data_IF_545304434235
#
_entry.id   IF_545304434235
#
_cell.length_a   1.000
_cell.length_b   1.000
_cell.length_c   1.000
_cell.angle_alpha   90.00
_cell.angle_beta   90.00
_cell.angle_gamma   90.00
#
_symmetry.space_group_name_H-M   'P 1'
#
loop_
_entity.id
_entity.type
_entity.pdbx_description
1 polymer ?
#
# COMPACT_ATOMS: atom_id res chain seq x y z
N UNK A 1 -17.98 11.39 13.14
CA UNK A 1 -17.18 11.63 12.50
C UNK A 1 -15.84 12.33 13.45
N UNK A 2 -14.76 12.09 13.03
CA UNK A 2 -13.65 12.81 14.19
C UNK A 2 -12.58 13.35 13.13
N UNK A 3 -11.74 14.18 13.27
CA UNK A 3 -10.18 14.42 13.39
C UNK A 3 -9.26 13.03 13.37
N UNK A 4 -8.45 12.69 11.87
CA UNK A 4 -7.68 11.26 12.47
C UNK A 4 -6.20 12.46 13.08
N UNK A 5 -5.01 11.73 13.49
CA UNK A 5 -4.40 11.98 14.20
C UNK A 5 -3.54 12.64 12.90
N UNK A 6 -2.39 13.84 13.15
CA UNK A 6 -1.71 14.19 12.11
C UNK A 6 -0.54 13.89 12.04
N UNK A 7 -0.61 12.66 11.42
CA UNK A 7 0.80 11.49 11.04
C UNK A 7 0.17 11.03 9.71
N UNK A 8 1.29 11.09 8.64
CA UNK A 8 1.71 10.41 7.41
C UNK A 8 2.86 9.58 7.66
N UNK A 9 2.61 8.54 7.01
CA UNK A 9 3.25 7.47 7.01
C UNK A 9 3.34 6.58 5.32
N UNK A 10 4.67 6.78 5.34
CA UNK A 10 5.36 6.29 4.02
C UNK A 10 6.22 5.03 4.32
N UNK A 11 5.79 4.19 3.23
CA UNK A 11 6.93 2.73 3.27
C UNK A 11 7.63 2.78 2.48
N UNK A 12 9.02 2.22 2.33
CA UNK A 12 10.29 1.60 1.70
C UNK A 12 10.93 0.87 2.09
N UNK A 13 10.67 -0.47 1.62
CA UNK A 13 11.27 -1.56 1.51
C UNK A 13 12.00 -2.67 0.86
N UNK A 14 13.24 -3.29 0.94
CA UNK A 14 13.55 -4.13 -0.03
C UNK A 14 15.23 -3.15 -0.91
N UNK A 15 15.09 -1.83 -0.51
CA UNK A 15 16.98 -1.53 -0.56
C UNK A 15 16.58 0.23 -0.37
N UNK A 16 17.75 0.87 -1.41
CA UNK A 16 17.40 2.75 -1.18
C UNK A 16 16.46 2.94 -2.07
N UNK A 17 16.19 4.27 -1.90
CA UNK A 17 15.00 4.77 -2.68
C UNK A 17 14.87 5.36 -3.67
N UNK A 18 14.69 5.41 -4.93
CA UNK A 18 14.35 6.21 -6.29
C UNK A 18 14.56 7.22 -5.95
N UNK A 19 15.37 8.13 -6.65
CA UNK A 19 14.75 9.83 -6.69
C UNK A 19 13.36 10.04 -7.00
N UNK A 20 12.96 9.33 -7.86
CA UNK A 20 11.69 9.68 -8.25
C UNK A 20 10.68 9.40 -6.74
N UNK A 21 10.90 8.31 -6.08
CA UNK A 21 10.21 8.46 -5.08
C UNK A 21 10.16 9.48 -4.21
N UNK A 22 11.73 9.34 -3.36
CA UNK A 22 12.08 10.53 -3.16
C UNK A 22 11.13 12.31 -3.35
N UNK A 23 11.29 12.21 -4.51
CA UNK A 23 10.49 13.58 -5.22
C UNK A 23 8.73 13.89 -4.56
N UNK A 24 8.37 12.54 -4.82
CA UNK A 24 7.19 12.27 -4.17
C UNK A 24 6.72 12.49 -2.58
N UNK A 25 8.15 11.73 -1.85
CA UNK A 25 7.93 11.95 -0.96
C UNK A 25 8.17 13.49 0.02
N UNK A 26 8.81 13.82 -0.58
CA UNK A 26 9.12 15.15 -0.14
C UNK A 26 8.16 16.27 -0.20
N UNK A 27 7.25 16.47 -0.99
CA UNK A 27 5.80 16.66 -0.78
C UNK A 27 5.21 16.71 0.46
N UNK A 28 5.07 15.83 1.23
CA UNK A 28 3.88 15.66 2.09
C UNK A 28 4.90 16.68 3.68
N UNK A 29 6.06 16.81 3.73
CA UNK A 29 6.46 17.14 4.91
C UNK A 29 6.74 19.13 4.34
N UNK A 30 7.14 19.36 2.88
CA UNK A 30 6.90 20.40 2.76
C UNK A 30 5.29 21.08 2.78
N UNK A 31 4.61 20.29 2.19
CA UNK A 31 2.84 20.88 2.35
C UNK A 31 2.54 20.85 3.45
N UNK A 32 2.84 20.09 4.47
CA UNK A 32 2.09 20.29 5.81
C UNK A 32 3.21 19.95 6.88
N UNK A 33 3.75 20.73 7.18
CA UNK A 33 5.28 21.46 7.69
C UNK A 33 4.17 21.17 9.38
N UNK A 34 3.01 20.97 9.76
CA UNK A 34 2.58 20.74 11.08
C UNK A 34 2.30 19.02 11.48
N UNK A 35 2.43 18.53 10.63
CA UNK A 35 2.22 17.19 10.50
C UNK A 35 3.49 15.97 10.73
N UNK A 36 3.63 15.20 11.46
CA UNK A 36 4.92 13.82 11.44
C UNK A 36 4.62 12.92 10.35
N UNK A 37 5.57 13.18 9.77
CA UNK A 37 5.66 12.10 7.78
C UNK A 37 6.76 11.17 9.04
N UNK A 38 6.03 10.17 8.54
CA UNK A 38 7.12 8.88 8.99
C UNK A 38 7.49 8.16 7.70
N UNK A 39 8.49 7.80 7.70
CA UNK A 39 9.31 6.98 6.41
C UNK A 39 9.60 5.62 7.03
N UNK A 40 8.85 4.71 7.02
CA UNK A 40 8.98 2.77 7.28
C UNK A 40 9.91 2.41 6.64
N UNK A 41 10.82 1.86 7.07
CA UNK A 41 11.88 0.86 7.05
C UNK A 41 12.18 -0.44 7.48
N UNK A 42 12.42 -1.68 6.53
CA UNK A 42 12.92 -2.93 7.66
C UNK A 42 14.39 -3.06 7.43
N UNK A 43 14.99 -2.68 8.25
CA UNK A 43 16.78 -2.83 8.01
C UNK A 43 17.43 -4.09 8.18
N UNK A 44 16.67 -5.20 8.08
CA UNK A 44 16.27 -6.06 8.08
C UNK A 44 16.40 -6.94 6.15
N UNK A 45 15.65 -5.98 5.18
CA UNK A 45 15.45 -6.24 4.41
C UNK A 45 16.14 -5.58 2.98
N UNK A 46 17.21 -4.96 3.38
CA UNK A 46 17.55 -3.61 2.85
C UNK A 46 18.20 -4.24 1.20
N UNK A 47 18.52 -5.07 1.14
CA UNK A 47 19.10 -6.56 0.14
C UNK A 47 18.19 -7.32 -0.91
N UNK A 48 16.87 -7.02 -0.23
CA UNK A 48 15.78 -7.56 -0.90
C UNK A 48 15.47 -7.44 -1.96
N UNK A 49 15.57 -6.36 -2.60
CA UNK A 49 15.12 -5.61 -3.59
C UNK A 49 17.07 -6.53 -4.74
N UNK A 50 17.73 -6.06 -4.04
CA UNK A 50 18.68 -6.02 -5.09
C UNK A 50 19.13 -7.75 -5.16
N UNK A 51 18.49 -8.55 -3.90
CA UNK A 51 18.37 -10.09 -4.70
C UNK A 51 16.99 -10.40 -5.77
N UNK A 52 16.27 -9.40 -5.61
CA UNK A 52 15.04 -10.25 -6.53
C UNK A 52 15.87 -9.51 -7.93
N UNK A 53 16.53 -8.30 -7.92
CA UNK A 53 17.54 -7.74 -9.71
C UNK A 53 18.48 -9.02 -10.35
N UNK A 54 18.98 -9.45 -9.21
CA UNK A 54 20.35 -10.80 -9.64
C UNK A 54 19.40 -11.59 -10.16
N UNK A 55 18.37 -12.09 -9.42
CA UNK A 55 17.72 -13.14 -9.82
C UNK A 55 16.94 -13.35 -11.22
N UNK A 56 16.44 -11.94 -11.22
CA UNK A 56 15.87 -12.17 -12.74
C UNK A 56 16.39 -11.52 -13.53
N UNK A 57 17.78 -10.53 -13.61
CA UNK A 57 18.91 -10.21 -14.67
C UNK A 57 19.23 -11.69 -14.97
N UNK A 58 19.49 -12.81 -13.90
CA UNK A 58 20.16 -14.19 -14.84
C UNK A 58 18.82 -15.28 -15.64
N UNK A 59 17.47 -14.80 -15.16
CA UNK A 59 16.23 -15.11 -16.35
C UNK A 59 15.57 -14.45 -16.84
N UNK A 60 16.44 -13.67 -17.79
CA UNK A 60 15.87 -12.75 -18.67
C UNK A 60 14.62 -11.82 -18.39
N UNK A 61 14.36 -11.36 -16.92
CA UNK A 61 12.94 -10.95 -15.90
C UNK A 61 11.87 -12.21 -16.11
N UNK A 62 12.01 -13.24 -16.59
CA UNK A 62 11.03 -14.18 -16.44
C UNK A 62 11.46 -15.12 -15.08
N UNK A 63 10.97 -14.64 -14.06
CA UNK A 63 11.41 -15.89 -13.38
C UNK A 63 10.20 -16.62 -12.74
N UNK A 64 10.06 -18.22 -12.79
CA UNK A 64 8.99 -18.87 -12.56
C UNK A 64 8.46 -19.10 -10.66
N UNK A 65 7.41 -19.52 -10.84
CA UNK A 65 7.17 -19.42 -9.12
C UNK A 65 7.40 -20.96 -8.72
N UNK A 66 8.07 -22.26 -9.79
CA UNK A 66 8.89 -22.93 -9.41
C UNK A 66 10.27 -22.43 -8.91
N UNK A 67 11.02 -20.98 -9.74
CA UNK A 67 12.30 -20.92 -9.16
C UNK A 67 12.29 -19.50 -8.06
N UNK A 68 11.15 -19.22 -7.65
CA UNK A 68 11.34 -18.58 -6.31
C UNK A 68 10.80 -19.06 -5.49
N UNK A 69 10.09 -20.22 -5.53
CA UNK A 69 10.34 -21.37 -4.40
C UNK A 69 11.26 -22.02 -3.71
N UNK A 70 12.37 -22.25 -5.25
CA UNK A 70 13.86 -22.94 -4.91
C UNK A 70 14.64 -21.80 -3.74
N UNK A 71 14.66 -20.66 -4.32
CA UNK A 71 15.30 -19.41 -3.72
C UNK A 71 15.00 -19.17 -2.27
N UNK A 72 13.67 -19.22 -2.06
CA UNK A 72 12.22 -19.53 -0.69
C UNK A 72 13.50 -20.57 0.21
N UNK A 73 13.35 -21.50 -0.55
CA UNK A 73 14.23 -22.81 0.20
C UNK A 73 15.48 -22.88 0.62
N UNK A 74 16.45 -22.09 -0.56
CA UNK A 74 17.56 -21.76 0.35
C UNK A 74 17.86 -20.65 1.29
N UNK A 75 16.49 -19.47 1.14
CA UNK A 75 17.05 -18.35 2.28
C UNK A 75 16.48 -19.01 3.73
N UNK A 76 15.90 -20.19 3.21
CA UNK A 76 15.03 -20.32 4.84
C UNK A 76 13.67 -19.48 5.18
N UNK A 77 13.22 -19.47 6.01
CA UNK A 77 12.05 -19.47 6.41
C UNK A 77 12.12 -17.73 7.08
N UNK A 78 13.40 -17.51 7.50
CA UNK A 78 13.13 -15.98 8.12
C UNK A 78 14.18 -14.89 6.67
N UNK A 79 14.23 -15.55 6.17
CA UNK A 79 14.97 -14.68 4.53
C UNK A 79 15.89 -13.50 5.64
N UNK A 80 15.92 -12.28 5.16
CA UNK A 80 16.73 -11.23 5.19
C UNK A 80 17.58 -10.95 4.44
N UNK A 81 18.92 -9.88 4.80
CA UNK A 81 19.55 -9.43 4.65
C UNK A 81 21.06 -10.15 4.74
N UNK A 82 21.15 -11.10 6.07
CA UNK A 82 21.90 -12.01 6.25
C UNK A 82 21.93 -13.43 5.31
N UNK A 83 20.53 -13.71 5.28
CA UNK A 83 20.49 -14.98 4.24
C UNK A 83 20.65 -14.44 2.94
N UNK A 84 20.50 -13.11 2.49
CA UNK A 84 20.20 -12.65 0.85
C UNK A 84 21.82 -12.46 0.92
N UNK A 85 22.79 -12.36 1.24
CA UNK A 85 24.14 -12.63 1.40
C UNK A 85 24.94 -13.47 0.94
N UNK A 86 24.57 -14.68 1.96
CA UNK A 86 24.80 -16.01 1.46
C UNK A 86 24.23 -16.39 0.46
N UNK A 87 23.09 -16.31 0.26
CA UNK A 87 22.47 -16.89 -1.37
C UNK A 87 23.05 -15.81 -2.18
N UNK A 88 23.43 -14.96 -2.55
CA UNK A 88 23.60 -14.11 -3.48
C UNK A 88 25.61 -14.50 -3.61
N UNK A 89 26.14 -14.99 -2.68
CA UNK A 89 27.36 -14.85 -2.48
C UNK A 89 27.81 -16.37 -2.91
N UNK A 90 27.27 -17.80 -2.51
CA UNK A 90 26.98 -18.74 -2.86
C UNK A 90 26.74 -18.89 -4.30
N UNK A 91 25.62 -18.51 -4.86
CA UNK A 91 25.06 -18.50 -6.03
C UNK A 91 25.19 -17.68 -7.07
N UNK A 92 25.58 -16.71 -6.90
CA UNK A 92 25.73 -15.91 -7.82
C UNK A 92 26.90 -15.15 -8.03
N UNK A 93 28.14 -15.70 -7.38
CA UNK A 93 29.39 -14.94 -6.89
C UNK A 93 29.61 -13.79 -6.71
N UNK A 94 28.44 -13.25 -6.06
CA UNK A 94 28.37 -12.12 -5.34
C UNK A 94 29.16 -11.48 -3.83
N UNK A 95 30.47 -11.32 -3.86
CA UNK A 95 31.23 -11.08 -2.76
C UNK A 95 30.38 -10.42 -1.65
N UNK A 96 30.44 -11.20 0.04
CA UNK A 96 29.27 -10.73 0.43
C UNK A 96 30.09 -9.77 1.01
N UNK A 97 31.56 -9.31 1.30
CA UNK A 97 31.87 -7.75 1.30
C UNK A 97 31.30 -6.29 0.90
N UNK A 98 31.06 -6.76 -0.48
CA UNK A 98 30.51 -5.97 -1.47
C UNK A 98 28.75 -5.75 -0.94
N UNK A 99 27.96 -6.43 -0.55
CA UNK A 99 26.74 -6.88 -0.29
C UNK A 99 26.65 -6.15 1.18
N UNK A 100 27.58 -6.37 2.28
CA UNK A 100 27.80 -5.18 3.13
C UNK A 100 27.73 -4.14 2.88
N UNK A 101 28.67 -3.73 2.15
CA UNK A 101 28.72 -2.06 2.00
C UNK A 101 27.60 -1.60 1.14
N UNK A 102 26.75 -2.32 0.34
CA UNK A 102 25.74 -1.85 -0.48
C UNK A 102 24.89 -1.34 0.84
N UNK A 103 24.50 -2.63 1.10
CA UNK A 103 23.76 -2.38 2.59
C UNK A 103 24.05 -1.24 3.77
N UNK A 104 25.21 -1.00 3.87
CA UNK A 104 25.24 0.78 4.30
C UNK A 104 25.19 1.39 3.64
N UNK A 105 25.62 1.51 2.44
CA UNK A 105 25.42 2.14 1.57
C UNK A 105 23.69 2.87 1.69
N UNK A 106 22.77 1.77 1.69
CA UNK A 106 21.19 2.31 1.36
C UNK A 106 20.81 2.92 2.69
N UNK A 107 21.09 1.65 3.86
CA UNK A 107 20.79 2.61 4.99
C UNK A 107 21.16 4.14 5.26
N UNK A 108 22.48 4.54 5.18
CA UNK A 108 23.30 6.12 4.86
C UNK A 108 22.24 6.96 3.91
N UNK A 109 22.45 6.63 2.87
CA UNK A 109 21.02 7.16 2.10
C UNK A 109 19.88 7.52 2.18
N UNK A 110 19.19 6.32 3.03
CA UNK A 110 17.68 6.74 3.50
C UNK A 110 18.15 7.74 4.75
N UNK A 111 19.14 7.47 5.56
CA UNK A 111 19.07 8.38 6.69
C UNK A 111 19.42 9.76 6.60
N UNK A 112 20.16 9.88 5.46
CA UNK A 112 20.41 11.34 4.95
C UNK A 112 19.34 11.86 4.69
N UNK A 113 18.58 11.38 3.65
CA UNK A 113 17.49 11.97 2.93
C UNK A 113 16.35 11.89 3.80
N UNK A 114 15.98 11.80 5.26
CA UNK A 114 14.98 11.34 6.47
C UNK A 114 15.58 13.03 7.21
N UNK A 115 17.10 13.10 7.07
CA UNK A 115 17.48 14.31 7.92
C UNK A 115 16.95 15.65 7.18
N UNK A 116 18.01 15.45 5.78
CA UNK A 116 17.37 16.81 5.02
C UNK A 116 16.33 17.03 4.52
N UNK A 117 14.96 15.98 4.70
CA UNK A 117 13.52 16.60 4.92
C UNK A 117 12.30 16.37 5.93
N UNK A 118 13.30 16.38 7.04
CA UNK A 118 12.17 16.78 8.58
C UNK A 118 11.88 15.24 8.78
N UNK A 119 11.87 13.93 8.18
CA UNK A 119 10.99 12.96 8.03
C UNK A 119 11.40 12.00 9.33
N UNK A 120 10.47 11.26 10.02
CA UNK A 120 10.87 10.46 10.84
C UNK A 120 11.03 9.11 10.32
N UNK A 121 12.50 8.61 10.62
CA UNK A 121 12.75 7.51 10.69
C UNK A 121 12.26 6.42 11.76
N UNK A 122 11.19 5.11 11.15
CA UNK A 122 10.58 3.88 11.55
C UNK A 122 11.51 2.88 11.28
N UNK A 123 11.73 1.90 12.17
CA UNK A 123 12.24 0.34 11.88
C UNK A 123 10.85 -0.26 12.14
N UNK A 124 10.92 -1.20 11.09
CA UNK A 124 9.64 -2.31 11.34
C UNK A 124 9.73 -3.63 12.01
N UNK A 125 10.49 -3.98 12.52
CA UNK A 125 10.71 -4.95 13.79
C UNK A 125 10.47 -4.26 15.01
N UNK A 126 11.41 -3.13 15.11
CA UNK A 126 11.44 -2.32 16.55
C UNK A 126 10.10 -1.69 16.89
N UNK A 127 9.74 -0.66 16.14
CA UNK A 127 8.46 -0.16 15.91
C UNK A 127 7.02 -0.69 15.43
N UNK A 128 7.15 -1.67 15.31
CA UNK A 128 5.79 -2.19 15.18
C UNK A 128 5.22 -3.45 15.37
N UNK A 129 4.30 -3.72 16.16
CA UNK A 129 4.27 -5.37 16.29
C UNK A 129 2.54 -5.42 15.80
N UNK A 130 3.32 -6.37 14.42
CA UNK A 130 2.82 -7.04 13.59
C UNK A 130 1.59 -8.68 14.05
N UNK A 131 2.29 -9.24 14.95
CA UNK A 131 2.02 -10.65 15.59
C UNK A 131 2.03 -11.28 14.70
N UNK A 132 0.85 -12.51 14.07
CA UNK A 132 0.71 -13.62 13.47
C UNK A 132 0.94 -12.61 11.86
N UNK A 133 0.15 -11.46 11.78
CA UNK A 133 0.83 -11.62 10.03
C UNK A 133 2.37 -11.02 9.82
N UNK A 134 3.26 -10.75 10.53
CA UNK A 134 4.74 -11.31 10.55
C UNK A 134 5.14 -12.24 9.42
N UNK A 135 4.38 -13.41 9.95
CA UNK A 135 4.38 -14.83 8.72
C UNK A 135 4.55 -14.51 7.54
N UNK A 136 3.13 -13.53 7.54
CA UNK A 136 2.41 -13.62 6.02
C UNK A 136 3.71 -12.45 5.47
N UNK A 137 4.29 -11.37 5.94
CA UNK A 137 4.70 -10.37 5.91
C UNK A 137 5.96 -10.98 5.37
N UNK A 138 6.82 -11.46 6.19
CA UNK A 138 8.04 -12.63 5.75
C UNK A 138 7.17 -13.53 4.31
N UNK A 139 6.30 -14.22 4.39
CA UNK A 139 6.42 -14.92 2.92
C UNK A 139 6.27 -14.09 2.11
N UNK A 140 5.32 -13.00 1.62
CA UNK A 140 5.38 -12.66 0.90
C UNK A 140 6.88 -11.49 0.49
N UNK A 141 8.11 -11.48 1.15
CA UNK A 141 9.05 -11.13 0.80
C UNK A 141 10.26 -12.13 0.35
N UNK A 142 10.07 -13.53 0.93
CA UNK A 142 10.73 -14.65 0.44
C UNK A 142 10.30 -15.69 -0.74
N UNK A 143 8.84 -16.04 -0.18
CA UNK A 143 8.26 -17.28 -0.87
C UNK A 143 8.16 -16.60 -2.21
N UNK A 144 7.85 -15.12 -2.32
CA UNK A 144 7.18 -14.44 -3.64
C UNK A 144 7.67 -13.46 -4.18
N UNK A 145 9.29 -14.01 -4.40
CA UNK A 145 10.17 -13.26 -5.05
C UNK A 145 10.38 -11.84 -4.52
N UNK A 146 10.34 -11.36 -3.61
CA UNK A 146 10.23 -10.18 -3.02
C UNK A 146 8.98 -9.56 -3.28
N UNK A 147 7.46 -9.64 -2.60
CA UNK A 147 6.48 -8.76 -3.78
C UNK A 147 6.00 -8.01 -2.22
N UNK A 148 7.10 -6.63 -2.69
CA UNK A 148 6.86 -5.32 -1.93
C UNK A 148 5.45 -5.01 -1.98
N UNK A 149 4.46 -4.99 -2.87
CA UNK A 149 3.40 -4.45 -3.17
C UNK A 149 2.49 -5.36 -2.11
N UNK A 150 2.31 -6.53 -1.91
CA UNK A 150 1.92 -7.47 -0.63
C UNK A 150 2.56 -7.02 0.58
N UNK A 151 3.66 -7.20 0.61
CA UNK A 151 4.09 -7.05 2.12
C UNK A 151 3.86 -5.32 2.33
N UNK A 152 3.89 -4.00 1.42
CA UNK A 152 3.43 -2.97 2.09
C UNK A 152 2.31 -2.65 2.60
N UNK A 153 0.99 -3.85 1.72
CA UNK A 153 -0.61 -3.74 2.30
C UNK A 153 -0.33 -4.52 3.57
N UNK A 154 0.21 -5.27 3.87
CA UNK A 154 0.44 -5.73 5.77
C UNK A 154 0.87 -4.21 6.12
N UNK A 155 2.18 -4.19 6.05
CA UNK A 155 2.73 -3.21 7.33
C UNK A 155 1.60 -1.92 7.27
N UNK A 156 1.11 -1.23 5.89
CA UNK A 156 0.01 0.41 6.14
C UNK A 156 -0.96 -0.35 7.14
N UNK A 157 -1.85 -1.42 6.76
CA UNK A 157 -2.99 -2.10 7.74
C UNK A 157 -2.41 -1.67 9.26
N UNK A 158 -1.38 -2.48 9.77
CA UNK A 158 -0.70 -2.91 11.13
C UNK A 158 -0.25 -1.19 11.19
N UNK A 159 0.40 -0.44 10.64
CA UNK A 159 0.38 1.06 11.25
C UNK A 159 -0.45 1.72 11.79
N UNK A 160 -1.76 1.77 10.56
CA UNK A 160 -2.66 2.65 10.72
C UNK A 160 -3.36 1.70 12.23
N UNK A 161 -3.29 0.94 12.07
CA UNK A 161 -4.19 0.21 13.40
C UNK A 161 -3.22 0.59 14.56
N UNK A 162 -1.79 0.94 15.32
CA UNK A 162 -1.52 1.38 15.57
C UNK A 162 -1.24 2.96 16.09
N UNK A 163 -1.40 3.46 14.93
CA UNK A 163 -0.82 4.79 14.59
C UNK A 163 -2.00 6.09 14.39
N UNK A 164 -2.72 5.47 13.52
CA UNK A 164 -3.91 5.92 12.44
C UNK A 164 -3.39 7.37 12.16
N UNK A 165 -3.88 8.01 11.52
CA UNK A 165 -3.11 9.29 10.74
C UNK A 165 -3.18 8.96 9.17
N UNK A 166 -2.82 8.59 8.34
CA UNK A 166 -2.81 8.55 6.94
C UNK A 166 -1.73 7.96 6.45
N UNK A 167 -1.79 6.65 5.53
CA UNK A 167 -0.82 6.33 4.40
C UNK A 167 -1.28 6.31 3.27
N UNK A 168 0.46 6.45 2.79
CA UNK A 168 0.75 6.70 1.37
C UNK A 168 1.56 6.03 0.60
N UNK A 169 1.19 5.25 -0.53
CA UNK A 169 2.08 4.68 -1.47
C UNK A 169 3.57 5.86 -1.98
N UNK A 170 4.55 5.52 -2.10
CA UNK A 170 5.80 6.35 -2.58
C UNK A 170 5.47 7.15 -3.96
N UNK A 171 4.94 6.94 -4.52
CA UNK A 171 4.49 7.23 -5.96
C UNK A 171 3.38 8.15 -6.02
N UNK A 172 2.73 8.63 -5.05
CA UNK A 172 1.60 9.71 -4.94
C UNK A 172 2.56 11.04 -4.14
N UNK A 173 2.04 12.19 -4.67
CA UNK A 173 2.31 13.46 -4.22
C UNK A 173 1.47 14.57 -3.61
N UNK A 174 1.92 15.16 -2.79
CA UNK A 174 0.80 16.14 -1.90
C UNK A 174 0.96 17.40 -2.53
N UNK A 175 -0.21 17.61 -3.12
CA UNK A 175 -0.29 18.96 -4.20
C UNK A 175 -1.21 20.09 -3.28
N UNK A 176 -1.81 19.74 -2.51
CA UNK A 176 -2.28 20.83 -1.40
C UNK A 176 -2.13 20.87 0.15
N UNK A 177 -2.49 21.65 1.21
CA UNK A 177 -2.18 20.92 2.80
C UNK A 177 -3.09 20.24 2.69
N UNK A 178 -3.20 19.48 3.66
CA UNK A 178 -4.07 18.56 4.26
C UNK A 178 -4.77 18.82 5.18
N UNK A 179 -4.88 20.24 6.01
CA UNK A 179 -5.45 20.90 7.01
C UNK A 179 -5.90 19.77 7.88
N UNK A 180 -7.38 19.70 8.37
CA UNK A 180 -8.07 18.36 9.22
C UNK A 180 -8.77 17.54 8.11
N UNK A 181 -8.62 16.31 8.32
CA UNK A 181 -9.00 15.16 7.84
C UNK A 181 -10.24 14.51 8.96
N UNK A 182 -11.25 14.38 8.27
CA UNK A 182 -12.59 14.09 9.30
C UNK A 182 -12.88 12.76 8.73
N UNK A 183 -12.47 11.68 9.65
CA UNK A 183 -12.74 10.16 9.68
C UNK A 183 -13.70 9.73 10.09
N UNK A 184 -14.75 8.54 9.86
CA UNK A 184 -15.17 8.14 10.89
C UNK A 184 -14.37 7.38 11.83
N UNK A 185 -15.21 7.23 12.90
CA UNK A 185 -13.80 6.27 13.71
C UNK A 185 -13.40 4.78 13.93
N UNK A 186 -14.96 4.49 13.26
CA UNK A 186 -15.09 2.76 12.69
C UNK A 186 -14.39 2.80 11.38
N UNK A 187 -14.33 3.44 10.49
CA UNK A 187 -14.39 2.82 8.85
C UNK A 187 -13.26 3.89 8.41
N UNK A 188 -11.92 3.51 7.84
CA UNK A 188 -10.88 3.98 6.86
C UNK A 188 -12.11 5.01 5.59
N UNK A 189 -11.29 6.23 5.38
CA UNK A 189 -10.98 6.82 4.02
C UNK A 189 -10.17 6.15 3.08
N UNK A 190 -10.43 5.66 1.53
CA UNK A 190 -9.21 4.97 0.69
C UNK A 190 -9.23 6.59 -0.13
N UNK A 191 -8.19 6.51 -0.99
CA UNK A 191 -8.36 6.55 -2.55
C UNK A 191 -9.63 6.22 -3.81
N UNK A 192 -9.92 7.29 -4.46
CA UNK A 192 -11.16 6.79 -5.21
C UNK A 192 -10.19 6.45 -6.71
N UNK A 193 -10.68 5.48 -7.60
CA UNK A 193 -10.58 5.28 -8.83
C UNK A 193 -11.34 5.88 -9.91
N UNK A 194 -11.21 6.72 -10.59
CA UNK A 194 -11.14 7.08 -12.04
C UNK A 194 -10.70 7.85 -12.84
N UNK A 195 -10.45 7.79 -14.01
CA UNK A 195 -10.19 8.05 -14.99
C UNK A 195 -9.84 9.92 -14.86
N UNK A 196 -11.08 10.44 -13.99
CA UNK A 196 -11.60 12.02 -14.07
C UNK A 196 -10.34 12.24 -13.40
N UNK A 197 -9.46 11.84 -11.99
CA UNK A 197 -8.11 12.38 -11.52
C UNK A 197 -6.91 11.90 -12.36
N UNK A 198 -6.85 11.60 -13.43
CA UNK A 198 -5.15 11.30 -14.51
C UNK A 198 -4.49 12.93 -14.14
N UNK A 199 -5.21 13.76 -14.55
CA UNK A 199 -4.19 14.94 -14.48
C UNK A 199 -4.64 16.07 -13.15
N UNK A 200 -4.85 15.55 -11.64
CA UNK A 200 -5.83 16.28 -10.75
C UNK A 200 -7.25 16.51 -10.81
N UNK A 201 -7.37 16.71 -10.02
CA UNK A 201 -8.56 17.37 -9.97
C UNK A 201 -8.69 18.78 -8.66
N UNK A 202 -9.05 19.17 -8.87
CA UNK A 202 -8.96 20.70 -8.45
C UNK A 202 -10.28 20.75 -7.25
N UNK A 203 -9.92 21.50 -6.73
CA UNK A 203 -10.92 21.49 -4.44
C UNK A 203 -12.39 21.81 -5.36
N UNK A 204 -12.50 22.66 -6.19
CA UNK A 204 -13.60 23.69 -6.36
C UNK A 204 -14.46 22.16 -7.84
N UNK A 205 -13.83 21.41 -8.29
CA UNK A 205 -13.98 20.39 -9.29
C UNK A 205 -14.91 19.03 -8.61
N UNK A 206 -14.07 18.86 -6.89
CA UNK A 206 -14.21 18.18 -6.11
C UNK A 206 -15.11 18.17 -5.55
N UNK A 207 -15.40 19.45 -5.30
CA UNK A 207 -16.66 20.03 -4.33
C UNK A 207 -17.83 20.16 -4.90
N UNK A 208 -18.15 20.27 -6.38
CA UNK A 208 -19.20 20.53 -7.23
C UNK A 208 -20.07 19.71 -7.43
N UNK A 209 -21.28 19.10 -6.86
CA UNK A 209 -21.95 17.83 -7.84
C UNK A 209 -21.99 18.12 -9.03
N UNK A 210 -22.34 18.94 -9.69
CA UNK A 210 -22.30 18.80 -11.33
C UNK A 210 -21.30 18.53 -12.17
N UNK A 211 -19.91 18.78 -10.94
CA UNK A 211 -18.78 18.52 -11.93
C UNK A 211 -19.09 16.91 -11.75
N UNK A 212 -19.24 16.62 -10.60
CA UNK A 212 -19.43 14.77 -10.16
C UNK A 212 -20.42 14.43 -11.57
N UNK A 213 -21.32 14.79 -11.30
CA UNK A 213 -22.84 14.26 -12.39
C UNK A 213 -22.08 13.85 -13.82
N UNK A 214 -21.23 14.83 -14.40
CA UNK A 214 -20.65 15.20 -16.01
C UNK A 214 -19.40 14.38 -15.70
N UNK A 215 -18.62 13.92 -14.74
CA UNK A 215 -17.20 13.39 -15.08
C UNK A 215 -17.34 12.11 -14.38
N UNK A 216 -18.09 11.47 -13.25
CA UNK A 216 -17.74 10.03 -13.10
C UNK A 216 -19.35 9.53 -13.12
N UNK A 217 -18.39 8.83 -14.32
CA UNK A 217 -19.68 8.07 -15.24
C UNK A 217 -20.38 6.58 -14.85
N UNK A 218 -21.11 5.79 -14.91
CA UNK A 218 -21.43 4.47 -14.23
C UNK A 218 -22.51 4.55 -13.30
N UNK A 219 -22.98 3.58 -13.17
CA UNK A 219 -24.08 3.28 -12.16
C UNK A 219 -23.65 3.13 -10.70
N UNK A 220 -22.25 2.65 -10.90
CA UNK A 220 -21.79 2.62 -9.22
C UNK A 220 -20.84 3.21 -8.70
N UNK A 221 -20.75 4.07 -7.20
CA UNK A 221 -19.36 4.69 -7.21
C UNK A 221 -17.98 4.09 -7.60
N UNK A 222 -17.05 4.59 -7.60
CA UNK A 222 -16.16 4.60 -8.00
C UNK A 222 -15.31 3.46 -7.09
N UNK A 223 -14.21 2.44 -7.30
CA UNK A 223 -14.03 1.86 -6.65
C UNK A 223 -12.73 2.08 -5.98
N UNK A 224 -12.48 1.69 -4.78
CA UNK A 224 -11.01 2.26 -3.67
C UNK A 224 -9.92 1.82 -4.63
N UNK A 225 -8.89 2.21 -4.25
CA UNK A 225 -7.68 2.33 -4.31
C UNK A 225 -6.82 2.18 -2.82
N UNK A 226 -5.71 1.13 -2.38
CA UNK A 226 -5.07 1.25 -1.08
C UNK A 226 -4.24 2.24 -0.95
N UNK A 227 -3.62 2.51 -2.15
CA UNK A 227 -2.69 3.37 -2.24
C UNK A 227 -2.58 4.88 -1.18
N UNK A 228 -4.01 5.22 -0.94
CA UNK A 228 -4.21 5.91 0.46
C UNK A 228 -5.27 5.44 0.99
N UNK A 229 -4.74 5.45 2.75
CA UNK A 229 -5.47 4.99 3.35
C UNK A 229 -5.78 6.17 4.64
N UNK A 230 -6.86 6.73 4.78
CA UNK A 230 -6.84 7.64 5.98
C UNK A 230 -7.65 7.06 7.14
N UNK A 231 -7.15 6.77 8.60
CA UNK A 231 -8.21 6.48 9.60
C UNK A 231 -7.45 6.48 10.99
N UNK A 232 -8.60 5.85 12.14
CA UNK A 232 -8.31 6.42 13.54
C UNK A 232 -7.65 5.04 13.94
N UNK A 233 -6.68 4.86 15.05
CA UNK A 233 -6.16 3.77 15.25
C UNK A 233 -7.41 2.99 15.98
N UNK A 234 -6.96 1.93 15.65
CA UNK A 234 -8.41 0.54 16.43
C UNK A 234 -9.32 0.27 15.32
N UNK A 235 -9.24 1.17 13.86
CA UNK A 235 -10.34 1.24 13.04
C UNK A 235 -11.15 -0.44 13.23
N UNK A 236 -12.39 -0.15 13.53
CA UNK A 236 -13.09 -1.84 12.87
C UNK A 236 -12.94 -1.99 11.35
N UNK A 237 -12.92 -1.06 10.52
CA UNK A 237 -12.71 -1.77 9.26
C UNK A 237 -11.01 -2.03 8.86
N UNK A 238 -10.03 -1.45 9.46
CA UNK A 238 -9.00 -1.84 9.30
C UNK A 238 -8.45 -3.68 10.24
N UNK A 239 -9.18 -3.56 11.11
CA UNK A 239 -8.98 -4.72 12.01
C UNK A 239 -10.25 -5.66 11.15
N UNK A 240 -11.29 -5.96 10.64
CA UNK A 240 -11.83 -6.46 9.68
C UNK A 240 -10.95 -6.78 8.15
N UNK A 241 -10.57 -5.97 7.75
CA UNK A 241 -9.34 -5.91 6.82
C UNK A 241 -7.96 -6.97 6.64
N UNK A 242 -7.36 -6.79 8.11
CA UNK A 242 -6.48 -7.35 8.95
C UNK A 242 -7.11 -8.82 8.94
N UNK A 243 -8.46 -9.01 9.35
CA UNK A 243 -8.44 -10.34 9.35
C UNK A 243 -8.97 -11.33 8.36
N UNK A 244 -10.10 -10.38 7.50
CA UNK A 244 -9.48 -11.06 5.92
C UNK A 244 -8.34 -11.57 5.17
N UNK A 245 -7.27 -10.70 5.37
CA UNK A 245 -6.16 -11.18 4.55
C UNK A 245 -5.88 -12.66 5.43
N UNK A 246 -5.59 -12.35 6.98
CA UNK A 246 -5.05 -13.64 7.61
C UNK A 246 -5.92 -14.89 7.39
N UNK A 247 -7.63 -14.80 7.06
CA UNK A 247 -7.74 -15.89 6.32
C UNK A 247 -8.21 -15.92 4.91
N UNK A 248 -7.50 -15.33 4.28
CA UNK A 248 -6.89 -15.64 2.75
C UNK A 248 -5.74 -16.55 2.61
N UNK A 249 -4.58 -16.21 3.78
CA UNK A 249 -3.43 -16.95 3.71
C UNK A 249 -3.45 -18.44 4.45
N UNK A 250 -4.71 -18.13 5.16
CA UNK A 250 -4.92 -19.38 6.09
C UNK A 250 -5.88 -20.69 5.06
N UNK A 251 -6.26 -20.38 3.87
CA UNK A 251 -6.71 -21.00 3.16
C UNK A 251 -6.28 -21.56 2.12
N UNK A 252 -5.16 -20.64 1.10
CA UNK A 252 -3.70 -20.84 0.70
C UNK A 252 -3.35 -22.50 1.60
N UNK A 253 -2.95 -22.40 2.75
CA UNK A 253 -2.70 -23.68 3.84
C UNK A 253 -3.11 -24.50 3.22
N UNK A 254 -4.76 -25.32 2.75
CA UNK A 254 -5.55 -26.06 2.72
C UNK A 254 -6.23 -26.21 0.95
N UNK A 255 -5.26 -25.63 0.62
CA UNK A 255 -5.93 -25.95 -1.13
C UNK A 255 -4.68 -25.68 -2.04
N UNK A 256 -4.14 -26.97 -2.41
CA UNK A 256 -3.40 -26.68 -3.68
C UNK A 256 -3.43 -25.95 -4.62
N UNK A 257 -4.91 -25.82 -5.35
CA UNK A 257 -5.20 -25.03 -6.35
C UNK A 257 -5.12 -23.53 -6.37
N UNK A 258 -5.65 -23.27 -4.78
CA UNK A 258 -5.87 -22.07 -4.27
C UNK A 258 -4.01 -21.35 -4.46
N UNK A 259 -3.40 -22.35 -3.67
CA UNK A 259 -1.96 -21.59 -4.04
C UNK A 259 -1.35 -21.42 -4.92
N UNK A 260 -1.50 -23.11 -6.34
CA UNK A 260 -1.30 -22.64 -7.44
C UNK A 260 -1.41 -21.33 -8.27
N UNK A 261 -2.93 -21.17 -7.83
CA UNK A 261 -3.25 -19.64 -8.32
C UNK A 261 -2.36 -18.45 -7.84
N UNK A 262 -2.59 -18.52 -6.48
CA UNK A 262 -1.57 -17.59 -5.87
C UNK A 262 -0.15 -17.70 -6.50
N UNK A 263 0.75 -18.81 -6.24
CA UNK A 263 1.74 -18.07 -6.88
C UNK A 263 2.25 -17.78 -8.68
N UNK A 264 0.97 -18.08 -9.47
CA UNK A 264 1.22 -17.88 -10.48
C UNK A 264 0.68 -16.43 -11.31
N UNK A 265 -0.41 -16.43 -10.78
CA UNK A 265 -1.02 -14.96 -10.82
C UNK A 265 -0.31 -13.67 -9.92
N UNK A 266 0.76 -13.23 -10.04
CA UNK A 266 2.00 -12.34 -9.01
C UNK A 266 0.77 -11.24 -8.99
N UNK A 267 0.45 -10.38 -10.00
CA UNK A 267 -0.40 -9.14 -9.67
C UNK A 267 -1.99 -9.02 -9.01
N UNK A 268 -2.42 -10.24 -9.77
CA UNK A 268 -4.28 -10.30 -9.47
C UNK A 268 -4.13 -11.58 -8.14
N UNK A 269 -3.08 -11.43 -7.88
CA UNK A 269 -3.04 -12.53 -6.21
C UNK A 269 -2.66 -11.04 -5.33
N UNK A 270 -2.28 -9.94 -5.59
CA UNK A 270 -1.70 -9.41 -4.32
C UNK A 270 -2.98 -8.35 -4.66
N UNK A 271 -3.68 -8.17 -5.46
CA UNK A 271 -4.52 -7.30 -5.42
C UNK A 271 -5.75 -7.76 -4.66
N UNK A 272 -5.95 -9.36 -5.21
CA UNK A 272 -6.94 -9.42 -4.35
C UNK A 272 -6.89 -10.79 -2.89
N UNK A 273 -5.46 -10.44 -2.59
CA UNK A 273 -5.14 -11.15 -0.80
C UNK A 273 -4.88 -10.47 0.00
N UNK A 274 -4.51 -9.31 -0.63
CA UNK A 274 -3.50 -8.13 0.36
C UNK A 274 -4.32 -6.76 -0.30
N UNK A 275 -4.52 -6.35 -1.43
CA UNK A 275 -4.74 -5.06 -2.06
C UNK A 275 -5.90 -4.87 -1.69
N UNK A 276 -6.53 -3.64 -2.75
CA UNK A 276 -7.47 -3.05 -2.63
C UNK A 276 -9.12 -4.02 -2.83
N UNK A 277 -8.72 -5.29 -3.39
CA UNK A 277 -10.51 -6.25 -3.17
C UNK A 277 -10.18 -6.25 -1.94
N UNK A 278 -9.39 -7.14 -1.17
CA UNK A 278 -9.35 -7.25 0.01
C UNK A 278 -10.10 -6.11 1.00
N UNK A 279 -9.80 -5.34 0.73
CA UNK A 279 -9.88 -3.81 1.76
C UNK A 279 -11.72 -3.44 1.37
N UNK A 280 -11.71 -3.28 -0.20
CA UNK A 280 -13.04 -3.45 0.26
C UNK A 280 -14.24 -4.23 0.19
N UNK A 281 -13.83 -5.56 0.33
CA UNK A 281 -14.88 -6.57 0.50
C UNK A 281 -15.06 -6.51 2.41
N UNK A 282 -14.37 -6.15 3.07
CA UNK A 282 -13.97 -6.63 4.46
C UNK A 282 -13.82 -4.82 5.44
N UNK A 283 -13.59 -3.61 4.60
CA UNK A 283 -13.84 -2.74 5.72
C UNK A 283 -15.03 -2.04 5.61
N UNK A 284 -16.13 -2.34 4.78
CA UNK A 284 -17.30 -1.98 5.27
C UNK A 284 -17.82 -1.29 3.87
N UNK A 285 -16.79 -1.30 3.08
CA UNK A 285 -16.65 0.15 1.56
C UNK A 285 -17.72 -1.25 0.71
N UNK A 286 -17.45 -2.26 0.70
CA UNK A 286 -18.44 -3.05 -0.52
C UNK A 286 -19.96 -2.92 0.01
N UNK A 287 -20.40 -3.06 1.48
CA UNK A 287 -21.42 -3.37 2.15
C UNK A 287 -22.12 -2.29 2.22
N UNK A 288 -21.83 -0.78 2.37
CA UNK A 288 -22.39 0.39 1.90
C UNK A 288 -22.61 0.47 0.40
N UNK A 289 -21.79 0.34 -0.14
CA UNK A 289 -21.92 0.40 -1.75
C UNK A 289 -22.69 -0.48 -2.32
N UNK A 290 -23.14 -1.62 -1.69
CA UNK A 290 -24.13 -2.66 -2.73
C UNK A 290 -25.31 -2.52 -2.17
N UNK A 291 -25.58 -1.62 -0.71
CA UNK A 291 -26.79 -1.27 -0.52
C UNK A 291 -26.88 -0.14 -0.68
N UNK A 292 -26.15 1.03 -1.23
CA UNK A 292 -26.91 2.05 -1.93
C UNK A 292 -27.32 1.50 -3.44
N UNK A 293 -26.32 0.55 -4.17
CA UNK A 293 -26.81 0.68 -5.66
C UNK A 293 -28.08 -0.08 -5.55
N UNK A 294 -28.71 -0.64 -4.53
CA UNK A 294 -29.63 -1.70 -4.13
C UNK A 294 -31.13 -1.32 -4.10
N UNK A 295 -30.68 -0.16 -3.12
CA UNK A 295 -31.63 1.37 -3.03
C UNK A 295 -32.30 1.83 -4.49
N UNK A 296 -30.97 2.18 -4.78
CA UNK A 296 -31.00 2.59 -6.60
C UNK A 296 -31.77 1.92 -7.26
N UNK A 297 -31.78 0.92 -7.42
CA UNK A 297 -32.18 -0.62 -8.37
C UNK A 297 -34.02 -0.15 -8.15
N UNK A 298 -34.00 0.44 -7.12
CA UNK A 298 -35.71 0.42 -6.56
C UNK A 298 -36.29 1.83 -6.75
N UNK A 299 -35.29 3.04 -7.28
CA UNK A 299 -35.87 4.39 -8.00
C UNK A 299 -35.32 4.79 -9.31
N UNK A 300 -36.15 5.15 -9.90
CA UNK A 300 -35.94 5.58 -11.54
C UNK A 300 -35.21 6.26 -11.25
N UNK A 301 -35.15 7.36 -10.18
CA UNK A 301 -34.34 8.79 -10.52
C UNK A 301 -33.02 9.00 -10.55
N UNK A 302 -32.39 9.64 -11.60
CA UNK A 302 -31.14 10.10 -12.24
C UNK A 302 -30.25 10.88 -10.89
N UNK A 303 -31.30 11.16 -9.50
CA UNK A 303 -30.72 12.20 -8.58
C UNK A 303 -30.22 11.41 -7.49
N UNK A 304 -30.81 9.84 -7.49
CA UNK A 304 -30.50 8.76 -6.66
C UNK A 304 -28.65 8.47 -6.99
N UNK A 305 -28.34 8.32 -8.03
CA UNK A 305 -26.75 7.99 -8.67
C UNK A 305 -25.94 9.31 -8.35
N UNK A 306 -26.25 10.32 -8.16
CA UNK A 306 -25.67 11.39 -7.90
C UNK A 306 -25.13 11.42 -6.11
N UNK A 307 -26.62 11.25 -5.54
CA UNK A 307 -26.65 11.28 -4.11
C UNK A 307 -25.60 10.49 -3.64
N UNK A 308 -25.46 9.04 -4.10
CA UNK A 308 -24.74 8.04 -3.50
C UNK A 308 -23.24 8.01 -4.08
N UNK A 309 -22.96 9.31 -5.16
CA UNK A 309 -21.51 9.11 -5.53
C UNK A 309 -21.02 10.22 -4.55
N UNK A 310 -22.14 11.36 -4.39
CA UNK A 310 -21.80 12.05 -3.55
C UNK A 310 -21.44 11.70 -1.64
N UNK A 311 -22.56 11.03 -1.37
CA UNK A 311 -22.23 10.21 -0.02
C UNK A 311 -20.99 9.34 -0.19
N UNK A 312 -20.36 8.87 -1.15
CA UNK A 312 -19.38 7.50 -0.84
C UNK A 312 -17.65 8.82 -0.87
N UNK A 313 -18.39 10.21 -1.55
CA UNK A 313 -17.13 11.18 -1.38
C UNK A 313 -17.01 11.79 -0.12
N UNK A 314 -18.05 11.92 0.42
CA UNK A 314 -17.64 12.57 1.80
C UNK A 314 -17.90 11.65 3.03
N UNK A 315 -18.04 10.52 2.83
CA UNK A 315 -17.72 9.64 3.62
C UNK A 315 -16.27 8.76 3.60
N UNK A 316 -16.25 8.12 2.22
CA UNK A 316 -15.63 6.87 1.94
C UNK A 316 -14.04 7.26 1.07
N UNK A 317 -13.92 8.36 0.89
CA UNK A 317 -13.00 8.88 -0.30
C UNK A 317 -12.12 9.57 0.31
N UNK A 318 -10.85 9.39 0.21
CA UNK A 318 -10.11 10.83 0.85
C UNK A 318 -9.73 11.54 -0.20
N UNK A 319 -9.93 12.87 -0.13
CA UNK A 319 -10.07 14.16 -0.35
C UNK A 319 -9.17 14.74 -2.13
N UNK A 320 -9.54 13.69 -3.03
CA UNK A 320 -8.62 13.49 -4.18
C UNK A 320 -7.74 14.89 -4.64
N UNK A 321 -8.04 15.87 -4.38
CA UNK A 321 -7.89 17.29 -4.53
C UNK A 321 -6.39 17.62 -4.40
N UNK A 322 -6.12 16.85 -3.16
CA UNK A 322 -5.10 16.88 -1.96
C UNK A 322 -3.93 16.12 -2.53
N UNK A 323 -3.85 15.23 -3.51
CA UNK A 323 -2.81 14.72 -3.67
C UNK A 323 -2.97 14.39 -5.47
N UNK A 324 -1.81 14.16 -5.73
CA UNK A 324 -1.86 13.38 -7.39
C UNK A 324 -1.25 12.19 -7.16
N UNK A 325 -2.06 11.10 -7.66
CA UNK A 325 -0.91 10.02 -8.48
C UNK A 325 -0.25 9.89 -9.36
N UNK A 326 1.03 10.16 -9.62
CA UNK A 326 1.53 10.49 -10.66
C UNK A 326 1.66 9.24 -11.95
N UNK A 327 1.43 8.00 -11.63
CA UNK A 327 1.35 6.72 -11.76
C UNK A 327 0.35 5.72 -11.76
N UNK A 328 -0.93 6.39 -11.27
CA UNK A 328 -2.34 6.06 -11.56
C UNK A 328 -2.97 5.59 -12.61
N UNK A 329 -1.69 5.57 -13.74
CA UNK A 329 -2.40 5.26 -15.51
C UNK A 329 -1.43 3.86 -16.02
N UNK A 330 -0.80 3.23 -15.16
CA UNK A 330 -0.22 1.94 -15.36
C UNK A 330 -0.99 1.13 -14.77
N UNK A 331 -2.31 1.31 -14.01
CA UNK A 331 -3.01 0.67 -13.44
C UNK A 331 -4.25 0.30 -13.96
N UNK A 332 -4.95 1.10 -14.99
CA UNK A 332 -6.04 1.60 -15.76
C UNK A 332 -5.85 1.18 -17.11
#
# INVERSE_FOLDING_TARGET
>A
MRAIPKVVHVIWIGGDIPQRNRDCIVTFPRMNPDWEVNLWIDANQLLTGERRRQISAQNNANVSAQQWSEVAGRLGADGGDSATIRYLDKYLNMRGEALQGLRVKHINSIMDFCKAHKLKLREVQRDLKMGKNSAIYRMELVNRGANFGSASDILRVEILLQYGGIYVDTDVSCVSPLGEIICHQSYPRFSAVNFAWRNGVGESDWLNPVWWANNITGDEPPPISNSIIAGHVGSRGLKSYKSLIHSKFKSLKTSDDLRTEYMNDFRGSTIRMTGPTAAAESSGFNAIRNRMFMEQARSEASDQKLQNRLFMRDNWYFPMHKVRDSYFHDWL
#
